data_IF_703939719672
#
_entry.id   IF_703939719672
#
_cell.length_a   1.000
_cell.length_b   1.000
_cell.length_c   1.000
_cell.angle_alpha   90.00
_cell.angle_beta   90.00
_cell.angle_gamma   90.00
#
_symmetry.space_group_name_H-M   'P 1'
#
loop_
_entity.id
_entity.type
_entity.pdbx_description
1 polymer ?
#
# COMPACT_ATOMS: atom_id res chain seq x y z
N UNK A 1 6.23 38.17 -8.22
CA UNK A 1 5.88 37.42 -6.41
C UNK A 1 5.63 35.63 -7.41
N UNK A 2 4.54 36.16 -8.77
CA UNK A 2 4.33 34.33 -9.12
C UNK A 2 5.51 33.77 -9.73
N UNK A 3 6.23 34.22 -10.13
CA UNK A 3 7.30 33.42 -10.86
C UNK A 3 8.45 32.82 -10.10
N UNK A 4 8.69 32.96 -8.50
CA UNK A 4 8.99 32.21 -7.39
C UNK A 4 8.26 31.45 -7.03
N UNK A 5 6.89 31.01 -7.04
CA UNK A 5 6.13 30.42 -6.27
C UNK A 5 6.25 29.16 -7.36
N UNK A 6 5.99 29.63 -8.78
CA UNK A 6 6.03 28.38 -9.77
C UNK A 6 6.76 27.81 -10.00
N UNK A 7 8.60 28.38 -9.65
CA UNK A 7 9.71 27.75 -9.51
C UNK A 7 9.43 26.89 -8.18
N UNK A 8 9.77 27.19 -6.99
CA UNK A 8 9.15 26.38 -6.00
C UNK A 8 8.39 24.93 -6.02
N UNK A 9 7.10 25.39 -6.94
CA UNK A 9 6.14 23.93 -7.09
C UNK A 9 6.71 22.80 -8.42
N UNK A 10 7.47 23.70 -9.14
CA UNK A 10 8.33 23.13 -10.08
C UNK A 10 9.51 22.20 -9.62
N UNK A 11 10.12 22.60 -8.60
CA UNK A 11 10.75 21.72 -7.88
C UNK A 11 10.81 20.55 -6.82
N UNK A 12 9.30 21.03 -6.46
CA UNK A 12 8.85 20.39 -5.69
C UNK A 12 7.73 19.19 -6.40
N UNK A 13 7.53 18.76 -7.50
CA UNK A 13 7.34 18.04 -8.25
C UNK A 13 8.42 17.20 -8.99
N UNK A 14 9.20 18.12 -9.23
CA UNK A 14 10.39 17.09 -9.66
C UNK A 14 11.15 15.96 -8.72
N UNK A 15 10.76 17.28 -7.58
CA UNK A 15 11.17 15.19 -6.09
C UNK A 15 10.12 14.74 -6.28
N UNK A 16 9.07 14.92 -6.10
CA UNK A 16 7.92 14.19 -6.20
C UNK A 16 7.76 13.15 -7.30
N UNK A 17 8.62 13.54 -8.44
CA UNK A 17 8.78 12.74 -9.52
C UNK A 17 10.08 11.31 -9.43
N UNK A 18 11.10 12.16 -9.10
CA UNK A 18 12.14 11.42 -8.67
C UNK A 18 12.24 10.80 -7.60
N UNK A 19 11.03 10.75 -6.35
CA UNK A 19 10.66 9.29 -5.24
C UNK A 19 9.88 8.89 -5.74
N UNK A 20 8.89 8.97 -6.76
CA UNK A 20 7.83 8.43 -7.30
C UNK A 20 8.68 7.44 -8.62
N UNK A 21 9.69 7.44 -8.97
CA UNK A 21 10.18 7.33 -9.91
C UNK A 21 10.68 5.23 -9.62
N UNK A 22 9.89 4.35 -10.21
CA UNK A 22 9.93 2.81 -9.84
C UNK A 22 11.90 2.77 -9.89
N UNK A 23 12.52 2.13 -9.27
CA UNK A 23 13.99 2.07 -9.38
C UNK A 23 14.26 1.06 -10.35
N UNK A 24 15.63 0.96 -11.37
CA UNK A 24 15.68 0.66 -11.61
C UNK A 24 15.53 -0.87 -12.56
N UNK A 25 14.60 -1.79 -11.55
CA UNK A 25 14.02 -2.89 -11.58
C UNK A 25 12.16 -2.54 -12.05
N UNK A 26 12.18 -1.68 -11.94
CA UNK A 26 10.62 -1.23 -12.36
C UNK A 26 9.78 -1.85 -10.71
N UNK A 27 8.30 -1.61 -11.21
CA UNK A 27 7.54 -2.48 -9.99
C UNK A 27 7.44 -3.18 -10.11
N UNK A 28 7.76 -4.22 -9.68
CA UNK A 28 7.86 -5.44 -9.87
C UNK A 28 6.45 -5.92 -9.05
N UNK A 29 5.34 -6.02 -10.05
CA UNK A 29 3.91 -6.64 -9.22
C UNK A 29 4.16 -7.83 -9.03
N UNK A 30 4.37 -7.65 -7.64
CA UNK A 30 4.58 -9.28 -7.33
C UNK A 30 2.91 -9.79 -6.92
N UNK A 31 2.04 -10.80 -7.71
CA UNK A 31 1.33 -11.00 -7.98
C UNK A 31 1.25 -11.92 -6.47
N UNK A 32 0.27 -12.30 -5.66
CA UNK A 32 0.10 -13.13 -4.34
C UNK A 32 -0.49 -14.73 -5.45
N UNK A 33 0.38 -15.68 -5.35
CA UNK A 33 0.14 -17.24 -5.60
C UNK A 33 -1.66 -16.97 -5.09
N UNK A 34 -2.05 -18.53 -6.07
CA UNK A 34 -3.69 -18.20 -5.42
C UNK A 34 -3.44 -19.39 -3.88
N UNK A 35 -2.47 -19.75 -3.58
CA UNK A 35 -1.70 -20.30 -2.45
C UNK A 35 -1.77 -19.00 -1.05
N UNK A 36 -0.93 -18.42 -1.69
CA UNK A 36 -1.09 -17.33 -0.44
C UNK A 36 -2.31 -16.25 -0.16
N UNK A 37 -3.41 -16.29 -1.38
CA UNK A 37 -4.07 -15.47 -1.36
C UNK A 37 -5.25 -16.62 -0.36
N UNK A 38 -5.04 -18.02 -0.58
CA UNK A 38 -6.19 -19.07 0.32
C UNK A 38 -5.76 -18.87 1.72
N UNK A 39 -4.37 -19.06 2.17
CA UNK A 39 -3.92 -18.92 3.62
C UNK A 39 -3.98 -18.02 4.20
N UNK A 40 -4.23 -16.81 3.38
CA UNK A 40 -4.58 -15.30 4.19
C UNK A 40 -6.06 -15.12 4.23
N UNK A 41 -6.98 -15.62 3.84
CA UNK A 41 -8.26 -16.19 3.53
C UNK A 41 -8.56 -17.06 4.70
N UNK A 42 -8.00 -18.32 5.30
CA UNK A 42 -8.16 -19.33 6.02
C UNK A 42 -7.71 -18.20 7.29
N UNK A 43 -6.74 -17.35 7.45
CA UNK A 43 -6.22 -16.59 8.92
C UNK A 43 -7.00 -15.61 8.69
N UNK A 44 -7.73 -14.58 7.80
CA UNK A 44 -8.39 -13.46 8.26
C UNK A 44 -9.90 -14.19 8.86
N UNK A 45 -10.60 -15.59 8.51
CA UNK A 45 -11.78 -16.41 8.37
C UNK A 45 -11.78 -16.23 10.38
N UNK A 46 -10.71 -16.94 10.22
CA UNK A 46 -10.39 -18.08 11.97
C UNK A 46 -10.04 -16.76 12.40
N UNK A 47 -9.29 -15.35 12.27
CA UNK A 47 -9.49 -14.41 13.30
C UNK A 47 -10.89 -13.84 13.73
N UNK A 48 -11.49 -13.30 12.17
CA UNK A 48 -12.95 -12.78 12.82
C UNK A 48 -14.16 -13.90 13.45
N UNK A 49 -13.49 -15.60 13.48
CA UNK A 49 -14.36 -16.58 13.94
C UNK A 49 -14.17 -16.12 15.59
N UNK A 50 -13.13 -16.02 15.80
CA UNK A 50 -12.53 -16.08 17.32
C UNK A 50 -12.75 -14.99 17.88
N UNK A 51 -12.84 -13.65 17.06
CA UNK A 51 -13.75 -12.55 17.47
C UNK A 51 -14.95 -12.30 18.10
N UNK A 52 -15.74 -13.27 17.25
CA UNK A 52 -17.38 -13.31 17.24
C UNK A 52 -17.64 -14.10 18.81
N UNK A 53 -16.83 -15.24 18.97
CA UNK A 53 -17.19 -16.14 19.93
C UNK A 53 -16.57 -15.79 20.98
N UNK A 54 -15.71 -14.72 21.28
CA UNK A 54 -15.21 -14.02 22.36
C UNK A 54 -16.12 -12.63 22.43
N UNK A 55 -16.88 -12.09 21.66
CA UNK A 55 -17.79 -11.09 21.39
C UNK A 55 -18.90 -11.81 22.38
N UNK A 56 -19.58 -12.88 22.36
CA UNK A 56 -20.87 -13.76 22.63
C UNK A 56 -20.19 -14.00 24.12
N UNK A 57 -19.10 -13.96 24.69
CA UNK A 57 -18.74 -14.80 25.91
C UNK A 57 -18.70 -13.52 26.72
N UNK A 58 -19.05 -11.95 26.66
CA UNK A 58 -19.22 -11.30 27.38
C UNK A 58 -20.77 -10.99 28.48
#
# INVERSE_FOLDING_TARGET
MYYLFHRQLEQEMETVVKVLQPGPLGIVEHKFSAEEIREANATVKRAVENWRRNVNLQ
#
